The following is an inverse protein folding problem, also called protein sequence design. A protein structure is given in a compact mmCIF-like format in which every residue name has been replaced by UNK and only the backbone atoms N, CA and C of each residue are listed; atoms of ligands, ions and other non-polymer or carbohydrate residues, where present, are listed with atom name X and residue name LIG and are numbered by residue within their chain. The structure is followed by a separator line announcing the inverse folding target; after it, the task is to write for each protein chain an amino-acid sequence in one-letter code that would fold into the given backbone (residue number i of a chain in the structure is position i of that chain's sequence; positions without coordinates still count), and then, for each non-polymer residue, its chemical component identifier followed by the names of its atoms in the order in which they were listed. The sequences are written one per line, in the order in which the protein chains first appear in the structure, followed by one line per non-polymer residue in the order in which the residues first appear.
data_IF_517666956661
#
_entry.id   IF_517666956661
#
_cell.length_a   1.000
_cell.length_b   1.000
_cell.length_c   1.000
_cell.angle_alpha   90.00
_cell.angle_beta   90.00
_cell.angle_gamma   90.00
#
_symmetry.space_group_name_H-M   'P 1'
#
loop_
_entity.id
_entity.type
_entity.pdbx_description
1 polymer ?
#
# COMPACT_ATOMS: atom_id res chain seq x y z
N UNK A 1 50.04 74.55 -41.03
CA UNK A 1 49.60 73.61 -39.72
C UNK A 1 50.73 72.87 -39.99
N UNK A 2 51.34 72.24 -38.30
CA UNK A 2 51.94 71.04 -37.92
C UNK A 2 50.42 70.05 -37.17
N UNK A 3 50.45 68.94 -36.58
CA UNK A 3 51.91 68.33 -36.63
C UNK A 3 51.30 66.64 -36.40
N UNK A 4 50.94 65.79 -37.91
CA UNK A 4 50.28 64.66 -37.23
C UNK A 4 51.57 63.44 -36.70
N UNK A 5 52.12 63.63 -35.43
CA UNK A 5 53.07 62.44 -34.95
C UNK A 5 52.48 61.47 -35.06
N UNK A 6 53.07 60.58 -35.94
CA UNK A 6 52.69 59.30 -35.98
C UNK A 6 54.18 58.45 -35.47
N UNK A 7 53.51 57.39 -34.21
CA UNK A 7 54.69 56.59 -33.30
C UNK A 7 55.31 55.81 -34.69
N UNK A 8 56.83 55.56 -34.13
CA UNK A 8 57.61 55.05 -35.04
C UNK A 8 57.42 53.77 -35.08
N UNK A 9 57.21 52.86 -36.15
CA UNK A 9 56.91 51.59 -36.22
C UNK A 9 57.68 50.73 -35.93
N UNK A 10 58.96 50.71 -35.42
CA UNK A 10 60.28 50.09 -34.44
C UNK A 10 59.30 50.04 -33.00
N UNK A 11 59.17 50.73 -32.53
CA UNK A 11 58.39 50.59 -30.96
C UNK A 11 56.87 49.48 -31.25
N UNK A 12 56.61 49.39 -31.99
CA UNK A 12 55.52 48.38 -32.14
C UNK A 12 55.84 47.31 -32.54
N UNK A 13 56.70 47.04 -33.05
CA UNK A 13 57.41 45.74 -33.33
C UNK A 13 57.90 44.50 -32.27
N UNK A 14 58.67 45.74 -31.45
CA UNK A 14 59.20 45.40 -30.06
C UNK A 14 58.42 44.85 -29.03
N UNK A 15 57.21 46.21 -28.70
CA UNK A 15 56.49 45.48 -27.97
C UNK A 15 55.50 44.39 -28.11
N UNK A 16 55.20 44.22 -29.47
CA UNK A 16 54.57 42.87 -29.92
C UNK A 16 55.46 41.89 -29.76
N UNK A 17 56.84 41.48 -29.71
CA UNK A 17 57.82 40.53 -29.34
C UNK A 17 57.52 39.93 -28.36
N UNK A 18 57.71 41.15 -27.27
CA UNK A 18 57.43 41.19 -25.92
C UNK A 18 56.29 40.21 -25.77
N UNK A 19 54.94 40.99 -25.83
CA UNK A 19 53.47 39.86 -25.76
C UNK A 19 53.74 38.58 -26.04
N UNK A 20 53.76 38.43 -27.38
CA UNK A 20 54.13 36.89 -27.59
C UNK A 20 55.72 36.09 -26.95
N UNK A 21 56.40 36.85 -26.03
CA UNK A 21 57.19 36.03 -24.94
C UNK A 21 56.53 35.79 -23.61
N UNK A 22 55.83 36.17 -23.31
CA UNK A 22 55.18 36.50 -22.11
C UNK A 22 54.29 35.32 -22.32
N UNK A 23 52.95 35.43 -23.48
CA UNK A 23 52.51 34.57 -23.72
C UNK A 23 52.78 33.08 -23.69
N UNK A 24 54.11 33.27 -24.20
CA UNK A 24 54.54 31.42 -24.60
C UNK A 24 55.09 31.09 -23.26
N UNK A 25 55.83 32.18 -22.40
CA UNK A 25 55.62 31.75 -20.68
C UNK A 25 55.27 31.32 -20.01
N UNK A 26 53.80 31.89 -20.12
CA UNK A 26 52.74 31.48 -19.50
C UNK A 26 52.30 30.35 -19.59
N UNK A 27 51.96 29.90 -20.86
CA UNK A 27 51.81 28.92 -21.72
C UNK A 27 52.47 27.40 -21.34
N UNK A 28 53.75 27.64 -21.55
CA UNK A 28 54.59 26.70 -20.58
C UNK A 28 54.81 26.30 -19.78
N UNK A 29 54.32 27.49 -18.69
CA UNK A 29 53.95 27.63 -17.52
C UNK A 29 53.08 26.47 -16.87
N UNK A 30 52.22 26.82 -17.55
CA UNK A 30 50.47 26.02 -17.52
C UNK A 30 50.66 24.62 -17.89
N UNK A 31 51.10 23.85 -19.20
CA UNK A 31 51.84 23.03 -19.35
C UNK A 31 52.49 22.04 -18.52
N UNK A 32 53.12 22.82 -17.92
CA UNK A 32 54.55 22.06 -17.22
C UNK A 32 53.74 21.71 -15.49
N UNK A 33 53.18 22.93 -14.94
CA UNK A 33 52.11 22.33 -14.12
C UNK A 33 51.02 21.49 -14.20
N UNK A 34 50.43 20.92 -15.31
CA UNK A 34 49.17 20.76 -15.78
C UNK A 34 50.11 19.09 -15.87
N UNK A 35 51.23 18.93 -16.36
CA UNK A 35 52.19 17.61 -16.64
C UNK A 35 53.05 17.08 -15.35
N UNK A 36 52.77 18.05 -13.87
CA UNK A 36 53.55 17.88 -12.78
C UNK A 36 52.49 17.05 -12.07
N UNK A 37 51.29 17.87 -12.15
CA UNK A 37 49.98 17.35 -11.70
C UNK A 37 49.50 16.03 -12.71
N UNK A 38 49.76 15.63 -13.79
CA UNK A 38 49.59 14.37 -14.25
C UNK A 38 50.59 13.52 -13.61
N UNK A 39 51.87 13.74 -13.49
CA UNK A 39 52.62 12.77 -13.17
C UNK A 39 52.46 12.56 -11.54
N UNK A 40 52.14 13.31 -10.85
CA UNK A 40 52.04 13.34 -9.35
C UNK A 40 50.47 12.04 -8.97
N UNK A 41 50.06 12.46 -9.93
CA UNK A 41 48.64 12.06 -9.88
C UNK A 41 48.53 10.35 -11.06
N UNK A 42 49.22 10.22 -11.96
CA UNK A 42 49.59 9.36 -12.08
C UNK A 42 49.60 8.26 -11.75
N UNK A 43 49.18 6.98 -11.82
CA UNK A 43 50.18 5.89 -10.91
C UNK A 43 50.98 5.03 -11.33
N UNK A 44 51.53 5.66 -12.30
CA UNK A 44 53.01 4.65 -12.90
C UNK A 44 54.40 5.41 -12.53
N UNK A 45 54.79 6.36 -12.20
CA UNK A 45 55.92 6.97 -11.93
C UNK A 45 56.36 7.53 -10.78
N UNK A 46 56.80 7.02 -9.66
CA UNK A 46 57.93 7.71 -9.26
C UNK A 46 58.71 6.55 -7.65
N UNK A 47 58.90 5.48 -9.06
CA UNK A 47 60.32 4.18 -7.99
C UNK A 47 61.46 5.33 -7.76
N UNK A 48 61.62 6.46 -6.68
CA UNK A 48 62.60 6.90 -6.32
C UNK A 48 63.55 5.97 -5.29
N UNK A 49 64.85 5.76 -6.09
CA UNK A 49 65.71 5.06 -4.75
C UNK A 49 66.08 6.61 -3.93
N UNK A 50 65.86 6.12 -3.10
CA UNK A 50 66.39 7.07 -1.81
C UNK A 50 66.27 6.37 -0.14
N UNK A 51 67.81 5.85 -0.06
CA UNK A 51 67.65 5.58 1.53
C UNK A 51 67.17 4.66 2.09
N UNK A 52 67.93 3.29 2.88
CA UNK A 52 67.41 2.96 3.48
C UNK A 52 66.69 2.97 5.42
N UNK A 53 66.13 3.90 5.54
CA UNK A 53 65.65 3.82 6.92
C UNK A 53 64.58 5.69 6.87
N UNK A 54 63.32 4.62 6.16
CA UNK A 54 61.97 5.85 6.01
C UNK A 54 61.26 4.88 6.03
N UNK A 55 60.28 4.63 6.93
CA UNK A 55 58.89 3.70 7.11
C UNK A 55 58.18 3.86 5.63
N UNK A 56 57.17 3.04 5.38
CA UNK A 56 56.71 2.68 4.52
C UNK A 56 55.30 2.95 5.12
N UNK A 57 54.49 3.99 4.55
CA UNK A 57 53.12 4.86 4.82
C UNK A 57 52.54 4.24 3.33
N UNK A 58 51.96 3.17 3.68
CA UNK A 58 51.03 2.58 2.21
C UNK A 58 49.67 3.38 2.45
N UNK A 59 49.41 4.88 2.00
CA UNK A 59 48.52 5.63 2.09
C UNK A 59 47.12 4.96 1.18
N UNK A 60 47.93 4.13 0.57
CA UNK A 60 46.31 3.75 -0.87
C UNK A 60 46.30 2.37 -0.80
N UNK A 61 46.28 1.37 -0.57
CA UNK A 61 46.07 -0.17 -0.70
C UNK A 61 44.89 -0.27 -1.65
N UNK A 62 46.13 -0.55 -3.54
CA UNK A 62 45.49 -0.16 -4.85
C UNK A 62 44.63 -1.76 -4.38
N UNK A 63 45.48 -2.92 -4.41
CA UNK A 63 45.30 -4.26 -3.97
C UNK A 63 44.08 -4.71 -3.59
N UNK A 64 43.58 -3.90 -2.41
CA UNK A 64 42.82 -4.19 -1.60
C UNK A 64 41.55 -3.94 -2.68
N UNK A 65 41.35 -2.47 -2.89
CA UNK A 65 40.58 -1.83 -3.42
C UNK A 65 40.04 -2.88 -5.11
N UNK A 66 40.96 -3.56 -5.97
CA UNK A 66 40.73 -4.48 -6.34
C UNK A 66 39.90 -5.36 -6.38
N UNK A 67 40.26 -5.89 -5.24
CA UNK A 67 39.87 -6.56 -4.43
C UNK A 67 38.46 -6.77 -4.13
N UNK A 68 38.06 -5.46 -3.88
CA UNK A 68 36.63 -5.21 -3.16
C UNK A 68 35.78 -4.91 -4.85
N UNK A 69 36.39 -4.00 -5.69
CA UNK A 69 35.58 -4.20 -7.18
C UNK A 69 35.43 -5.65 -7.67
N UNK A 70 36.22 -6.84 -7.68
CA UNK A 70 35.98 -7.60 -8.27
C UNK A 70 34.53 -8.18 -7.24
N UNK A 71 35.25 -8.49 -6.28
CA UNK A 71 33.91 -9.00 -4.90
C UNK A 71 32.68 -8.37 -5.60
N UNK A 72 32.28 -6.76 -5.91
CA UNK A 72 31.46 -6.19 -6.02
C UNK A 72 31.00 -6.45 -7.41
N UNK A 73 32.06 -6.91 -8.26
CA UNK A 73 31.52 -7.22 -9.62
C UNK A 73 30.71 -8.64 -9.87
N UNK A 74 31.23 -9.60 -8.76
CA UNK A 74 30.67 -10.57 -8.68
C UNK A 74 28.91 -10.07 -8.07
N UNK A 75 29.21 -9.96 -6.90
CA UNK A 75 27.64 -9.61 -6.86
C UNK A 75 27.06 -9.05 -7.48
N UNK A 76 27.35 -8.11 -8.19
CA UNK A 76 26.20 -7.44 -9.54
C UNK A 76 25.60 -8.80 -10.30
N UNK A 77 26.73 -9.58 -10.61
CA UNK A 77 26.39 -11.00 -11.74
C UNK A 77 25.44 -11.36 -11.10
N UNK A 78 25.48 -11.48 -9.61
CA UNK A 78 24.61 -12.56 -8.90
C UNK A 78 22.99 -12.08 -8.89
N UNK A 79 23.00 -10.93 -8.28
CA UNK A 79 21.54 -10.15 -7.90
C UNK A 79 21.06 -9.90 -9.85
N UNK A 80 21.74 -9.62 -10.40
CA UNK A 80 21.58 -9.75 -11.89
C UNK A 80 20.40 -10.82 -12.47
N UNK A 81 20.97 -12.38 -11.44
CA UNK A 81 20.52 -13.22 -12.44
C UNK A 81 19.34 -13.63 -11.30
N UNK A 82 19.86 -13.45 -9.74
CA UNK A 82 18.30 -13.44 -9.24
C UNK A 82 17.12 -12.52 -9.59
N UNK A 83 17.09 -11.32 -10.61
CA UNK A 83 16.68 -10.37 -10.44
C UNK A 83 15.28 -11.40 -11.67
N UNK A 84 16.06 -11.75 -12.89
CA UNK A 84 15.89 -12.37 -14.10
C UNK A 84 14.92 -13.82 -13.49
N UNK A 85 15.22 -14.62 -12.89
CA UNK A 85 14.64 -15.53 -11.52
C UNK A 85 13.40 -15.00 -11.44
N UNK A 86 13.27 -13.84 -10.18
CA UNK A 86 12.35 -12.96 -9.84
C UNK A 86 11.30 -13.17 -10.92
N UNK A 87 11.74 -12.25 -12.19
CA UNK A 87 10.82 -11.33 -13.06
C UNK A 87 10.23 -13.03 -13.76
N UNK A 88 10.68 -13.58 -13.92
CA UNK A 88 10.14 -15.20 -14.69
C UNK A 88 8.95 -15.77 -13.52
N UNK A 89 9.29 -15.70 -12.45
CA UNK A 89 8.57 -16.57 -11.70
C UNK A 89 7.40 -15.21 -11.45
N UNK A 90 7.31 -14.14 -11.38
CA UNK A 90 6.02 -13.05 -11.42
C UNK A 90 5.15 -12.95 -12.84
N UNK A 91 5.96 -13.43 -13.79
CA UNK A 91 5.98 -13.76 -15.27
C UNK A 91 4.63 -14.92 -15.46
N UNK A 92 5.19 -16.24 -14.91
CA UNK A 92 4.60 -17.49 -14.81
C UNK A 92 3.54 -17.60 -13.68
N UNK A 93 3.35 -16.71 -12.49
CA UNK A 93 2.18 -16.40 -11.61
C UNK A 93 1.45 -16.04 -12.15
N UNK A 94 1.42 -14.83 -13.13
CA UNK A 94 0.57 -13.59 -13.45
C UNK A 94 -0.14 -14.47 -14.60
N UNK A 95 0.75 -15.43 -15.08
CA UNK A 95 0.24 -16.00 -16.74
C UNK A 95 -0.95 -17.13 -15.85
N UNK A 96 -0.90 -17.60 -14.93
CA UNK A 96 -1.56 -18.33 -14.14
C UNK A 96 -2.51 -18.05 -13.69
N UNK A 97 -2.42 -17.14 -13.08
CA UNK A 97 -3.59 -16.37 -12.60
C UNK A 97 -4.49 -16.04 -13.44
N UNK A 98 -3.91 -15.11 -14.67
CA UNK A 98 -5.04 -15.13 -15.97
C UNK A 98 -5.67 -16.23 -16.28
N UNK A 99 -4.93 -17.49 -16.54
CA UNK A 99 -5.33 -18.97 -17.13
C UNK A 99 -6.90 -19.18 -15.97
N UNK A 100 -6.20 -19.12 -14.76
CA UNK A 100 -7.92 -19.39 -13.66
C UNK A 100 -8.57 -18.49 -13.43
N UNK A 101 -8.35 -16.78 -13.86
CA UNK A 101 -9.33 -16.20 -14.07
C UNK A 101 -10.07 -16.47 -15.42
N UNK A 102 -9.57 -17.03 -16.57
CA UNK A 102 -10.74 -17.19 -17.12
C UNK A 102 -11.17 -18.41 -17.07
N UNK A 103 -10.68 -19.27 -16.73
CA UNK A 103 -11.69 -20.62 -16.31
C UNK A 103 -12.70 -20.66 -15.42
N UNK A 104 -12.37 -19.67 -14.40
CA UNK A 104 -13.41 -19.49 -13.26
C UNK A 104 -14.58 -18.24 -14.29
N UNK A 105 -13.91 -17.85 -15.09
CA UNK A 105 -14.92 -16.52 -15.70
C UNK A 105 -15.50 -17.68 -17.12
N UNK A 106 -15.20 -19.25 -17.31
CA UNK A 106 -15.62 -19.90 -18.31
C UNK A 106 -17.12 -20.68 -17.51
N UNK A 107 -16.23 -21.18 -16.31
CA UNK A 107 -17.26 -21.69 -15.29
C UNK A 107 -18.56 -21.25 -15.30
N UNK A 108 -18.15 -19.69 -15.39
CA UNK A 108 -19.08 -18.82 -14.90
C UNK A 108 -20.14 -18.83 -15.99
N UNK A 109 -19.33 -17.99 -16.76
CA UNK A 109 -20.20 -18.29 -18.60
C UNK A 109 -20.98 -19.41 -18.61
N UNK A 110 -20.40 -20.64 -18.39
CA UNK A 110 -21.59 -21.57 -19.02
C UNK A 110 -22.09 -21.58 -17.90
N UNK A 111 -22.45 -21.53 -16.22
CA UNK A 111 -23.33 -20.74 -15.42
C UNK A 111 -24.29 -20.05 -15.69
N UNK A 112 -24.27 -19.20 -17.02
CA UNK A 112 -25.29 -18.63 -16.93
C UNK A 112 -26.75 -18.79 -17.78
N UNK A 113 -26.28 -20.07 -17.94
CA UNK A 113 -27.51 -21.60 -18.66
C UNK A 113 -27.77 -22.23 -17.71
N UNK A 114 -26.84 -22.55 -16.49
CA UNK A 114 -27.73 -23.65 -15.67
C UNK A 114 -27.87 -22.43 -14.20
N UNK A 115 -29.11 -21.77 -14.22
CA UNK A 115 -29.60 -21.09 -12.87
C UNK A 115 -30.66 -22.16 -11.90
N UNK A 116 -29.22 -22.92 -11.43
CA UNK A 116 -29.43 -24.19 -10.82
C UNK A 116 -28.63 -24.48 -9.16
N UNK A 117 -27.97 -23.44 -8.76
CA UNK A 117 -26.80 -23.90 -7.46
C UNK A 117 -27.28 -22.02 -6.95
N UNK A 118 -27.51 -20.76 -7.56
CA UNK A 118 -28.10 -20.03 -7.06
C UNK A 118 -29.43 -20.16 -6.67
N UNK A 119 -30.33 -20.42 -7.12
CA UNK A 119 -31.95 -20.34 -7.11
C UNK A 119 -31.93 -21.40 -5.83
N UNK A 120 -31.42 -22.11 -5.52
CA UNK A 120 -31.62 -23.18 -4.41
C UNK A 120 -31.47 -22.15 -2.84
N UNK A 121 -31.13 -21.45 -2.89
CA UNK A 121 -31.09 -20.41 -1.81
C UNK A 121 -32.55 -19.49 -2.10
N UNK A 122 -32.75 -19.18 -2.61
CA UNK A 122 -34.21 -18.29 -3.43
C UNK A 122 -35.24 -18.87 -3.23
N UNK A 123 -34.82 -20.65 -3.36
CA UNK A 123 -36.55 -21.23 -2.56
C UNK A 123 -36.30 -21.18 -1.23
N UNK A 124 -35.55 -21.50 -0.56
CA UNK A 124 -35.13 -21.72 1.05
C UNK A 124 -35.60 -20.73 1.42
N UNK A 125 -35.32 -19.25 0.92
CA UNK A 125 -35.32 -17.75 2.01
C UNK A 125 -36.92 -17.32 1.73
N UNK A 126 -37.41 -17.19 2.69
CA UNK A 126 -38.85 -16.47 2.17
C UNK A 126 -38.80 -15.12 2.83
N UNK A 127 -39.70 -14.14 1.96
CA UNK A 127 -40.17 -12.76 2.75
C UNK A 127 -38.77 -11.60 2.85
N UNK A 128 -38.82 -11.11 4.01
CA UNK A 128 -37.56 -9.90 4.07
C UNK A 128 -36.08 -10.32 4.01
N UNK A 129 -36.09 -11.68 4.15
CA UNK A 129 -34.93 -12.77 4.59
C UNK A 129 -34.24 -12.61 3.02
N UNK A 130 -34.91 -12.76 2.16
CA UNK A 130 -34.58 -12.83 0.86
C UNK A 130 -34.07 -11.54 -0.20
N UNK A 131 -34.60 -10.33 0.73
CA UNK A 131 -34.49 -9.01 0.53
C UNK A 131 -33.55 -8.41 1.40
N UNK A 132 -32.75 -8.89 2.45
CA UNK A 132 -31.81 -8.65 2.99
C UNK A 132 -30.73 -9.12 2.78
N UNK A 133 -30.81 -10.20 2.61
CA UNK A 133 -29.52 -11.15 2.05
C UNK A 133 -29.37 -11.64 0.42
N UNK A 134 -30.25 -11.34 -0.17
CA UNK A 134 -30.12 -11.57 -1.75
C UNK A 134 -30.04 -10.31 -2.74
N UNK A 135 -29.42 -10.39 -3.63
CA UNK A 135 -28.92 -9.75 -4.82
C UNK A 135 -29.97 -8.19 -4.84
N UNK A 136 -29.44 -7.24 -4.93
CA UNK A 136 -30.08 -5.94 -5.44
C UNK A 136 -29.80 -5.39 -6.72
N UNK A 137 -31.10 -4.98 -7.03
CA UNK A 137 -30.89 -4.39 -8.13
C UNK A 137 -30.11 -2.85 -8.53
N UNK A 138 -29.09 -2.67 -9.08
CA UNK A 138 -28.82 -1.41 -9.22
C UNK A 138 -29.14 -0.39 -9.94
N UNK A 139 -29.27 0.53 -9.27
CA UNK A 139 -30.48 2.11 -9.87
C UNK A 139 -30.07 1.96 -11.11
N UNK A 140 -28.86 2.27 -11.60
CA UNK A 140 -28.30 2.60 -12.50
C UNK A 140 -28.23 1.25 -13.65
N UNK A 141 -28.74 0.26 -13.49
CA UNK A 141 -28.74 -1.20 -14.03
C UNK A 141 -26.98 -1.32 -14.08
N UNK A 142 -26.95 -2.09 -15.29
CA UNK A 142 -25.68 -3.25 -15.79
C UNK A 142 -24.65 -1.94 -15.56
N UNK A 143 -23.32 -1.99 -15.28
CA UNK A 143 -21.89 -1.23 -15.14
C UNK A 143 -20.94 -2.48 -15.42
N UNK A 144 -20.37 -1.96 -16.24
CA UNK A 144 -19.10 -2.49 -16.87
C UNK A 144 -17.93 -2.90 -15.79
N UNK A 145 -17.77 -2.37 -14.67
CA UNK A 145 -16.82 -2.60 -13.71
C UNK A 145 -17.37 -3.91 -12.86
N UNK A 146 -18.80 -3.61 -12.79
CA UNK A 146 -19.12 -4.90 -11.45
C UNK A 146 -19.67 -5.99 -12.39
N UNK A 147 -19.67 -5.97 -14.18
CA UNK A 147 -20.32 -6.70 -15.02
C UNK A 147 -22.01 -7.64 -14.54
N UNK A 148 -22.23 -6.79 -13.48
CA UNK A 148 -23.77 -7.18 -13.28
C UNK A 148 -24.74 -6.01 -13.14
N UNK A 149 -26.09 -6.36 -13.18
CA UNK A 149 -26.92 -5.33 -12.79
C UNK A 149 -27.22 -5.71 -11.49
N UNK A 150 -26.50 -6.06 -10.63
CA UNK A 150 -27.18 -7.03 -9.26
C UNK A 150 -26.27 -6.47 -8.16
N UNK A 151 -26.01 -5.97 -7.22
CA UNK A 151 -25.26 -5.88 -6.15
C UNK A 151 -25.78 -6.80 -5.00
N UNK A 152 -24.67 -8.03 -4.46
CA UNK A 152 -24.96 -8.48 -3.05
C UNK A 152 -24.08 -7.74 -1.86
N UNK A 153 -25.15 -7.53 -1.23
CA UNK A 153 -24.84 -6.93 0.42
C UNK A 153 -23.22 -7.52 0.80
N UNK A 154 -22.68 -7.13 1.42
CA UNK A 154 -21.50 -7.33 1.76
C UNK A 154 -21.29 -7.72 2.98
N UNK A 155 -22.10 -7.56 4.11
CA UNK A 155 -22.42 -8.35 5.23
C UNK A 155 -23.70 -9.21 5.03
N UNK A 156 -23.33 -10.30 5.70
CA UNK A 156 -24.16 -11.69 5.47
C UNK A 156 -24.56 -12.34 4.30
N UNK A 157 -23.47 -12.02 3.34
CA UNK A 157 -23.33 -12.98 1.68
C UNK A 157 -23.06 -14.29 2.14
N UNK A 158 -22.09 -14.58 3.45
CA UNK A 158 -22.28 -16.27 4.02
C UNK A 158 -23.67 -16.41 4.43
N UNK A 159 -24.51 -15.83 5.07
CA UNK A 159 -25.60 -16.09 5.40
C UNK A 159 -26.58 -17.20 4.35
N UNK A 160 -26.13 -16.77 2.99
CA UNK A 160 -27.05 -17.99 2.31
C UNK A 160 -25.76 -19.28 1.94
N UNK A 161 -25.51 -19.92 3.23
CA UNK A 161 -24.87 -21.47 2.89
C UNK A 161 -25.42 -21.62 4.03
N UNK A 162 -26.60 -20.53 4.85
CA UNK A 162 -27.11 -21.35 5.96
C UNK A 162 -28.97 -21.27 6.24
N UNK A 163 -29.37 -21.38 5.21
CA UNK A 163 -30.69 -20.68 4.79
C UNK A 163 -31.66 -21.44 6.20
N UNK A 164 -31.37 -22.75 6.69
CA UNK A 164 -32.66 -22.85 7.38
C UNK A 164 -31.88 -22.34 9.06
N UNK A 165 -31.00 -22.61 9.46
CA UNK A 165 -30.27 -21.62 10.83
C UNK A 165 -30.86 -20.15 10.95
N UNK A 166 -30.45 -19.34 9.88
CA UNK A 166 -31.69 -18.14 9.21
C UNK A 166 -32.59 -17.85 9.46
N UNK A 167 -33.09 -18.71 9.10
CA UNK A 167 -34.76 -18.74 9.10
C UNK A 167 -35.44 -19.22 10.55
N UNK A 168 -34.73 -20.19 11.41
CA UNK A 168 -34.91 -20.28 12.81
C UNK A 168 -34.68 -18.73 13.36
N UNK A 169 -33.41 -18.20 13.32
CA UNK A 169 -33.18 -16.83 13.72
C UNK A 169 -34.40 -16.16 13.82
N UNK A 170 -35.03 -15.95 12.33
CA UNK A 170 -36.39 -15.15 11.92
C UNK A 170 -37.62 -15.74 12.27
N UNK A 171 -37.32 -16.65 13.43
CA UNK A 171 -38.92 -17.41 13.84
C UNK A 171 -39.11 -16.91 15.05
N UNK A 172 -39.49 -15.26 15.33
CA UNK A 172 -40.16 -14.73 16.71
C UNK A 172 -41.46 -13.73 15.90
N UNK A 173 -42.30 -13.83 17.55
CA UNK A 173 -43.68 -13.11 17.13
C UNK A 173 -43.56 -11.76 16.63
N UNK A 174 -43.32 -10.95 16.05
CA UNK A 174 -43.58 -9.71 15.76
C UNK A 174 -44.25 -9.19 16.71
N UNK A 175 -43.57 -7.76 16.89
CA UNK A 175 -44.63 -7.13 18.26
C UNK A 175 -44.13 -7.86 19.26
N UNK A 176 -43.87 -8.50 20.02
CA UNK A 176 -43.71 -9.94 20.96
C UNK A 176 -42.20 -8.70 21.49
N UNK A 177 -42.01 -9.92 22.48
CA UNK A 177 -40.98 -10.03 23.24
C UNK A 177 -39.71 -10.90 22.27
N UNK A 178 -38.43 -10.35 22.03
CA UNK A 178 -37.41 -10.82 21.40
C UNK A 178 -37.31 -12.01 22.69
N UNK A 179 -36.80 -13.33 22.10
CA UNK A 179 -36.16 -14.66 22.43
C UNK A 179 -34.60 -14.58 22.97
N UNK A 180 -34.11 -14.78 24.20
CA UNK A 180 -33.28 -14.60 24.67
C UNK A 180 -31.84 -15.77 23.86
N UNK A 181 -31.51 -15.48 23.04
CA UNK A 181 -30.97 -16.43 21.90
C UNK A 181 -29.31 -15.80 20.98
N UNK A 182 -28.98 -14.87 21.87
CA UNK A 182 -27.49 -14.08 22.03
C UNK A 182 -26.55 -15.36 21.81
N UNK A 183 -26.39 -16.65 22.53
CA UNK A 183 -25.70 -17.57 21.71
C UNK A 183 -25.86 -17.98 20.39
N UNK A 184 -27.05 -18.16 20.05
CA UNK A 184 -27.52 -18.78 18.55
C UNK A 184 -26.99 -17.92 17.15
N UNK A 185 -27.24 -16.28 17.61
CA UNK A 185 -26.36 -15.17 16.93
C UNK A 185 -24.86 -15.25 16.93
N UNK A 186 -24.59 -15.27 17.91
CA UNK A 186 -22.81 -15.31 17.99
C UNK A 186 -22.27 -16.76 17.22
N UNK A 187 -23.29 -17.46 17.36
CA UNK A 187 -22.93 -19.10 16.53
C UNK A 187 -23.03 -18.46 15.05
N UNK A 188 -24.15 -17.82 14.34
CA UNK A 188 -24.04 -17.46 12.96
C UNK A 188 -23.10 -16.41 12.78
N UNK A 189 -22.75 -15.42 13.63
CA UNK A 189 -21.60 -14.38 13.28
C UNK A 189 -20.28 -15.17 13.04
N UNK A 190 -19.81 -16.02 13.73
CA UNK A 190 -18.49 -17.29 13.70
C UNK A 190 -18.72 -18.22 12.27
N UNK A 191 -19.87 -18.86 12.12
CA UNK A 191 -19.84 -18.81 10.40
C UNK A 191 -20.02 -17.76 9.78
N UNK A 192 -19.88 -16.10 9.55
CA UNK A 192 -19.84 -15.71 8.98
C UNK A 192 -20.73 -15.01 8.35
N UNK A 193 -22.11 -15.30 8.80
CA UNK A 193 -23.94 -15.15 8.74
C UNK A 193 -23.64 -13.88 9.81
N UNK A 194 -23.66 -12.51 9.52
CA UNK A 194 -24.02 -11.61 10.29
C UNK A 194 -25.54 -11.62 10.42
N UNK A 195 -26.29 -11.85 11.78
CA UNK A 195 -27.59 -12.04 12.08
C UNK A 195 -28.52 -10.17 11.57
N UNK A 196 -29.47 -10.33 11.02
CA UNK A 196 -30.33 -9.24 10.44
C UNK A 196 -30.93 -8.38 11.84
N UNK A 197 -30.74 -7.12 11.92
CA UNK A 197 -31.25 -6.86 13.51
C UNK A 197 -32.73 -6.83 13.41
N UNK A 198 -32.78 -7.47 14.60
CA UNK A 198 -34.34 -7.77 14.85
C UNK A 198 -35.05 -6.30 15.33
N UNK A 199 -35.78 -5.74 14.65
CA UNK A 199 -36.45 -4.69 14.20
C UNK A 199 -37.92 -4.39 14.87
N UNK A 200 -38.23 -6.09 14.97
CA UNK A 200 -39.79 -6.16 15.09
C UNK A 200 -40.01 -6.78 16.35
N UNK A 201 -39.31 -7.27 17.28
CA UNK A 201 -39.76 -7.21 19.02
C UNK A 201 -38.88 -6.38 19.72
N UNK A 202 -39.65 -6.21 20.75
CA UNK A 202 -39.13 -5.44 21.94
C UNK A 202 -38.07 -6.27 22.86
N UNK A 203 -37.48 -5.44 23.19
CA UNK A 203 -36.35 -6.48 24.05
C UNK A 203 -37.22 -6.17 25.54
N UNK A 204 -36.81 -7.92 26.26
CA UNK A 204 -37.37 -8.51 27.67
C UNK A 204 -37.84 -7.19 28.65
N UNK A 205 -38.71 -6.75 28.72
CA UNK A 205 -39.33 -5.96 30.00
C UNK A 205 -39.33 -6.38 31.57
N UNK A 206 -38.43 -5.54 32.08
CA UNK A 206 -37.89 -5.76 33.59
C UNK A 206 -39.09 -6.25 34.36
N UNK A 207 -39.07 -6.97 35.18
CA UNK A 207 -40.34 -7.04 35.95
C UNK A 207 -40.63 -6.41 37.23
N UNK A 208 -41.88 -5.69 37.47
CA UNK A 208 -42.47 -4.39 38.09
C UNK A 208 -42.46 -3.34 37.12
N UNK A 209 -42.21 -3.31 35.58
CA UNK A 209 -42.03 -2.05 35.67
C UNK A 209 -43.19 -1.49 34.69
N UNK A 210 -43.37 -0.52 35.31
CA UNK A 210 -44.94 0.71 35.01
C UNK A 210 -44.30 1.92 34.21
N UNK A 211 -44.55 1.74 32.99
CA UNK A 211 -43.95 3.40 31.99
C UNK A 211 -45.02 4.34 32.24
N UNK A 212 -44.14 5.31 32.62
CA UNK A 212 -44.85 7.03 32.52
C UNK A 212 -45.88 6.92 31.50
N UNK A 213 -47.33 7.69 31.64
CA UNK A 213 -48.02 8.44 30.28
C UNK A 213 -47.18 8.93 29.92
N UNK A 214 -47.61 8.79 28.56
CA UNK A 214 -47.37 9.89 27.62
C UNK A 214 -47.62 11.13 27.97
N UNK A 215 -47.17 12.71 27.78
CA UNK A 215 -45.56 12.73 27.15
C UNK A 215 -44.53 12.60 28.60
N UNK A 216 -45.01 12.29 29.37
CA UNK A 216 -43.62 12.84 30.80
C UNK A 216 -42.77 11.36 30.02
N UNK A 217 -42.87 9.99 29.83
CA UNK A 217 -41.95 9.19 29.00
C UNK A 217 -41.26 9.66 28.24
N UNK A 218 -41.49 10.34 27.52
CA UNK A 218 -40.41 10.87 25.92
C UNK A 218 -39.51 11.72 26.30
N UNK A 219 -38.87 12.32 27.49
CA UNK A 219 -38.41 12.82 28.80
C UNK A 219 -37.75 12.55 29.80
N UNK A 220 -38.21 11.23 30.44
CA UNK A 220 -37.98 10.84 31.98
C UNK A 220 -36.85 9.85 31.79
N UNK A 221 -35.71 9.46 32.32
CA UNK A 221 -35.14 8.08 32.64
C UNK A 221 -36.28 7.13 33.41
N UNK A 222 -36.03 5.92 32.59
CA UNK A 222 -36.89 4.64 33.89
C UNK A 222 -35.96 4.55 35.01
N UNK A 223 -35.98 4.85 36.07
CA UNK A 223 -35.11 4.13 37.29
C UNK A 223 -35.58 2.54 37.01
N UNK A 224 -34.01 2.45 36.77
CA UNK A 224 -34.26 0.53 36.15
C UNK A 224 -33.26 -0.15 37.84
N UNK A 225 -34.42 -0.59 38.21
CA UNK A 225 -33.64 -1.60 39.31
C UNK A 225 -33.12 -2.62 38.37
N UNK A 226 -31.41 -1.88 38.30
CA UNK A 226 -30.25 -2.63 37.73
C UNK A 226 -29.90 -3.86 38.81
N UNK A 227 -30.73 -5.32 38.50
CA UNK A 227 -29.92 -6.45 39.05
C UNK A 227 -28.85 -6.52 38.29
N UNK A 228 -27.64 -6.67 39.31
CA UNK A 228 -26.60 -7.14 39.42
C UNK A 228 -25.66 -6.61 37.78
N UNK A 229 -24.77 -5.35 37.89
CA UNK A 229 -23.98 -5.28 36.84
C UNK A 229 -23.40 -3.88 37.48
N UNK A 230 -22.17 -4.07 37.95
CA UNK A 230 -21.58 -2.53 38.72
C UNK A 230 -21.28 -1.57 37.74
N UNK A 231 -22.27 -0.56 38.38
CA UNK A 231 -21.99 0.91 37.43
C UNK A 231 -20.82 1.59 37.39
N UNK A 232 -20.57 1.46 35.84
CA UNK A 232 -19.35 2.05 35.01
C UNK A 232 -19.40 3.36 35.70
N UNK A 233 -18.33 3.71 36.27
CA UNK A 233 -17.78 5.70 36.90
C UNK A 233 -17.78 6.54 35.55
N UNK A 234 -18.51 7.29 35.39
CA UNK A 234 -18.11 8.12 34.38
C UNK A 234 -16.83 8.75 34.94
N UNK A 235 -16.10 9.09 34.70
CA UNK A 235 -15.01 10.05 34.32
C UNK A 235 -15.63 11.39 34.39
N UNK A 236 -15.91 12.22 35.10
CA UNK A 236 -15.83 13.36 35.80
C UNK A 236 -14.50 14.07 34.85
N UNK A 237 -13.87 14.74 33.91
CA UNK A 237 -12.79 15.57 33.40
C UNK A 237 -13.51 16.97 34.50
N UNK A 238 -12.86 17.62 35.30
CA UNK A 238 -13.11 18.58 36.00
C UNK A 238 -12.28 19.43 33.96
N UNK A 239 -13.05 20.87 34.49
CA UNK A 239 -12.95 22.06 33.28
C UNK A 239 -11.50 22.74 33.94
N UNK A 240 -10.59 23.03 33.16
CA UNK A 240 -10.07 24.09 33.27
C UNK A 240 -9.94 25.29 32.52
#
# INVERSE_FOLDING_TARGET
MGLEDYPPRKQIQQQQQSTIRSKLKILLLLVSSNLLTFFLFSPNSLRIPWSDRVPRIHLWDSEALLRELNSTQVHLAQTQSDLSDLQRRLLTSNSLLETLLTELGRIHGDSSSSSSSDSDWQESLSGELKLAVGPHKLPLGFTSQLGSDELFPSLGSTCRRFPDELAQYMSYPVGGECPVDDVFAQILMLKGCEPLPRRRCHPKTPTNFVPLPLPASLWSIPRTQASSGTPIPARTTPAL
#
